data_IF_500919279683
#
_entry.id   IF_500919279683
#
_cell.length_a   1.000
_cell.length_b   1.000
_cell.length_c   1.000
_cell.angle_alpha   90.00
_cell.angle_beta   90.00
_cell.angle_gamma   90.00
#
_symmetry.space_group_name_H-M   'P 1'
#
loop_
_entity.id
_entity.type
_entity.pdbx_description
1 polymer ?
#
# COMPACT_ATOMS: atom_id res chain seq x y z
N UNK A 1 26.10 -12.38 -20.72
CA UNK A 1 25.13 -11.38 -20.42
C UNK A 1 23.63 -11.46 -20.91
N UNK A 2 22.88 -11.07 -19.64
CA UNK A 2 21.44 -11.21 -20.23
C UNK A 2 21.02 -9.51 -20.90
N UNK A 3 20.62 -9.97 -22.34
CA UNK A 3 20.06 -8.76 -23.16
C UNK A 3 19.77 -7.81 -22.33
N UNK A 4 20.43 -6.58 -22.66
CA UNK A 4 20.27 -5.35 -22.47
C UNK A 4 18.04 -5.15 -22.89
N UNK A 5 17.45 -5.44 -22.07
CA UNK A 5 16.11 -4.89 -22.30
C UNK A 5 15.81 -3.70 -22.41
N UNK A 6 15.09 -3.58 -23.09
CA UNK A 6 14.16 -1.85 -23.94
C UNK A 6 13.44 -1.76 -22.62
N UNK A 7 13.42 -0.12 -22.17
CA UNK A 7 12.43 0.17 -21.15
C UNK A 7 10.87 0.12 -21.61
N UNK A 8 10.21 -0.05 -20.98
CA UNK A 8 9.00 -1.36 -21.09
C UNK A 8 8.03 0.11 -21.09
N UNK A 9 7.54 0.33 -21.92
CA UNK A 9 6.02 1.35 -21.72
C UNK A 9 5.18 0.69 -20.86
N UNK A 10 4.03 1.45 -20.14
CA UNK A 10 3.44 1.50 -18.66
C UNK A 10 2.92 0.04 -19.14
N UNK A 11 2.73 -0.86 -18.02
CA UNK A 11 1.62 -1.70 -18.35
C UNK A 11 0.33 -1.15 -18.51
N UNK A 12 -0.53 -1.43 -19.34
CA UNK A 12 -1.72 -1.37 -19.39
C UNK A 12 -2.73 -1.67 -18.07
N UNK A 13 -2.52 -1.62 -16.68
CA UNK A 13 -3.18 -1.64 -15.63
C UNK A 13 -3.98 -0.12 -15.51
N UNK A 14 -4.03 0.36 -16.27
CA UNK A 14 -5.17 1.76 -16.22
C UNK A 14 -6.35 1.00 -16.88
N UNK A 15 -7.12 0.92 -15.85
CA UNK A 15 -8.62 0.72 -15.60
C UNK A 15 -9.08 1.88 -16.02
N UNK A 16 -9.97 1.99 -17.09
CA UNK A 16 -11.13 3.26 -17.54
C UNK A 16 -9.84 4.16 -18.32
N UNK A 17 -8.58 4.15 -18.86
CA UNK A 17 -8.47 4.39 -19.87
C UNK A 17 -7.62 5.54 -19.21
N UNK A 18 -7.27 5.74 -17.96
CA UNK A 18 -6.58 6.97 -17.25
C UNK A 18 -4.99 7.26 -17.53
N UNK A 19 -4.45 7.90 -17.43
CA UNK A 19 -3.14 7.94 -17.89
C UNK A 19 -2.75 8.20 -16.71
N UNK A 20 -1.19 7.21 -16.27
CA UNK A 20 -0.79 7.48 -15.25
C UNK A 20 -0.33 8.98 -15.08
N UNK A 21 -0.02 8.88 -13.95
CA UNK A 21 0.89 10.19 -13.30
C UNK A 21 1.89 10.66 -14.29
N UNK A 22 2.48 11.87 -14.61
CA UNK A 22 3.62 12.49 -15.36
C UNK A 22 4.95 11.49 -14.73
N UNK A 23 5.83 10.98 -15.74
CA UNK A 23 7.28 10.24 -14.95
C UNK A 23 6.90 8.67 -14.20
N UNK A 24 5.60 8.40 -14.40
CA UNK A 24 5.84 7.42 -12.50
C UNK A 24 6.54 6.29 -13.22
N UNK A 25 6.85 5.92 -14.51
CA UNK A 25 7.73 4.92 -14.59
C UNK A 25 8.99 5.34 -15.21
N UNK A 26 9.21 6.90 -15.10
CA UNK A 26 10.48 7.05 -15.93
C UNK A 26 11.82 6.38 -15.14
N UNK A 27 12.70 5.97 -15.68
CA UNK A 27 14.04 5.12 -14.97
C UNK A 27 13.49 3.72 -14.45
N UNK A 28 12.40 3.28 -14.61
CA UNK A 28 12.00 1.59 -13.83
C UNK A 28 12.25 0.78 -15.15
N UNK A 29 12.94 -0.25 -15.07
CA UNK A 29 13.13 -1.45 -15.83
C UNK A 29 11.87 -2.58 -15.23
N UNK A 30 11.87 -3.36 -16.61
CA UNK A 30 11.54 -4.57 -16.73
C UNK A 30 11.94 -5.15 -17.18
N UNK A 31 12.02 -6.57 -16.34
CA UNK A 31 12.87 -8.36 -17.12
C UNK A 31 11.59 -8.79 -17.56
N UNK A 32 10.15 -8.40 -17.95
CA UNK A 32 9.78 -9.00 -18.42
C UNK A 32 8.56 -8.38 -19.59
N UNK A 33 7.86 -8.53 -20.03
CA UNK A 33 6.90 -7.90 -21.65
C UNK A 33 5.91 -7.53 -20.74
N UNK A 34 4.97 -6.54 -21.45
CA UNK A 34 3.42 -6.54 -21.55
C UNK A 34 2.76 -7.66 -21.68
N UNK A 35 3.23 -8.33 -22.70
CA UNK A 35 2.12 -10.15 -22.96
C UNK A 35 2.52 -10.94 -21.92
N UNK A 36 3.64 -10.87 -20.91
CA UNK A 36 4.15 -11.33 -19.75
C UNK A 36 2.85 -11.42 -18.86
N UNK A 37 2.43 -9.86 -18.43
CA UNK A 37 1.09 -9.52 -17.72
C UNK A 37 0.41 -9.63 -18.18
N UNK A 38 -0.21 -9.54 -19.38
CA UNK A 38 -1.92 -10.08 -20.12
C UNK A 38 -2.03 -11.39 -19.73
N UNK A 39 -0.79 -12.24 -19.79
CA UNK A 39 -0.87 -13.60 -19.67
C UNK A 39 -1.46 -14.30 -18.86
N UNK A 40 -1.09 -13.56 -17.56
CA UNK A 40 -1.15 -13.52 -16.25
C UNK A 40 -2.09 -13.46 -15.35
N UNK A 41 -3.02 -12.33 -16.33
CA UNK A 41 -3.87 -11.76 -15.97
C UNK A 41 -5.36 -12.20 -15.09
N UNK A 42 -5.81 -13.13 -15.87
CA UNK A 42 -7.00 -14.04 -16.27
C UNK A 42 -7.75 -12.94 -17.25
N UNK A 43 -9.24 -13.37 -17.21
CA UNK A 43 -10.26 -13.12 -17.96
C UNK A 43 -10.55 -12.28 -17.41
N UNK A 44 -10.69 -11.71 -16.05
CA UNK A 44 -11.53 -10.54 -15.70
C UNK A 44 -10.58 -10.34 -14.49
N UNK A 45 -10.85 -8.53 -14.32
CA UNK A 45 -9.98 -7.49 -13.54
C UNK A 45 -10.53 -7.26 -12.38
N UNK A 46 -10.04 -7.50 -11.34
CA UNK A 46 -11.04 -6.82 -10.01
C UNK A 46 -10.01 -5.44 -10.05
N UNK A 47 -10.76 -4.35 -9.65
CA UNK A 47 -10.33 -3.07 -9.75
C UNK A 47 -9.81 -2.90 -7.63
N UNK A 48 -8.84 -2.46 -7.14
CA UNK A 48 -8.27 -2.38 -6.19
C UNK A 48 -8.42 -0.56 -5.80
N UNK A 49 -9.51 -0.10 -5.81
CA UNK A 49 -9.48 1.52 -5.89
C UNK A 49 -8.57 1.97 -4.53
N UNK A 50 -8.71 1.52 -3.20
CA UNK A 50 -8.09 1.87 -2.37
C UNK A 50 -6.34 2.03 -3.17
N UNK A 51 -5.69 1.36 -3.22
CA UNK A 51 -4.34 0.86 -3.59
C UNK A 51 -3.83 1.74 -4.50
N UNK A 52 -4.77 1.90 -5.99
CA UNK A 52 -4.41 3.03 -6.60
C UNK A 52 -4.52 4.47 -6.24
N UNK A 53 -5.65 4.71 -6.04
CA UNK A 53 -5.66 6.07 -5.10
C UNK A 53 -4.65 6.59 -4.38
N UNK A 54 -4.06 5.43 -3.62
CA UNK A 54 -3.63 5.40 -2.50
C UNK A 54 -2.07 5.44 -2.58
N UNK A 55 -1.72 4.74 -4.11
CA UNK A 55 -0.76 5.08 -4.70
C UNK A 55 -0.48 6.10 -5.18
N UNK A 56 -1.18 6.67 -6.40
CA UNK A 56 -1.21 8.04 -7.03
C UNK A 56 -0.92 8.99 -5.88
N UNK A 57 -1.68 9.21 -4.98
CA UNK A 57 -1.31 10.24 -3.86
C UNK A 57 -0.26 10.44 -3.50
N UNK A 58 0.49 9.11 -3.20
CA UNK A 58 1.84 8.58 -2.35
C UNK A 58 2.94 9.45 -3.49
N UNK A 59 2.65 9.04 -5.05
CA UNK A 59 3.40 9.40 -5.83
C UNK A 59 3.48 11.10 -6.14
N UNK A 60 2.16 11.56 -5.66
CA UNK A 60 1.87 13.16 -5.88
C UNK A 60 2.60 13.29 -4.57
N UNK A 61 2.72 13.35 -3.55
CA UNK A 61 2.93 13.46 -1.98
C UNK A 61 4.71 13.73 -2.17
N UNK A 62 5.08 12.88 -2.77
CA UNK A 62 6.75 12.41 -3.08
C UNK A 62 7.57 13.48 -4.20
N UNK A 63 6.45 13.94 -5.06
CA UNK A 63 6.97 14.30 -6.27
C UNK A 63 6.62 16.11 -5.70
N UNK A 64 5.72 17.12 -5.13
CA UNK A 64 5.29 17.65 -4.61
C UNK A 64 5.72 18.23 -3.30
N UNK A 65 6.07 17.00 -1.92
CA UNK A 65 6.43 17.64 -0.41
C UNK A 65 7.95 17.75 -0.88
N UNK A 66 8.78 18.83 0.19
CA UNK A 66 10.05 18.01 0.22
C UNK A 66 10.57 16.99 0.62
N UNK A 67 9.78 16.47 1.47
CA UNK A 67 9.59 15.27 2.61
C UNK A 67 8.32 14.54 2.43
N UNK A 68 8.01 13.43 3.17
CA UNK A 68 7.06 12.99 3.90
C UNK A 68 7.16 12.39 4.94
N UNK A 69 7.10 12.73 6.19
CA UNK A 69 7.42 12.31 6.84
C UNK A 69 5.98 11.22 8.17
N UNK A 70 6.28 10.19 8.49
CA UNK A 70 5.15 9.38 8.96
C UNK A 70 5.36 8.78 10.51
N UNK A 71 4.85 7.64 11.26
CA UNK A 71 4.89 6.87 12.37
C UNK A 71 4.20 5.54 12.35
N UNK A 72 5.14 4.85 12.72
CA UNK A 72 4.49 3.37 12.61
C UNK A 72 3.10 3.21 13.38
N UNK A 73 2.19 2.52 12.65
CA UNK A 73 0.69 2.33 13.40
C UNK A 73 0.17 1.10 13.13
N UNK A 74 -0.06 0.01 14.58
CA UNK A 74 -0.30 -1.13 14.71
C UNK A 74 -2.02 -1.48 14.72
N UNK A 75 -2.26 -0.08 14.22
CA UNK A 75 -3.61 -0.22 14.50
C UNK A 75 -4.88 0.89 14.23
N UNK A 76 -5.97 1.08 13.54
CA UNK A 76 -6.24 2.02 12.56
C UNK A 76 -6.69 2.96 13.27
N UNK A 77 -7.00 2.72 14.98
CA UNK A 77 -7.07 4.21 15.44
C UNK A 77 -5.69 5.17 16.12
N UNK A 78 -4.86 4.67 16.11
CA UNK A 78 -3.22 4.89 15.55
C UNK A 78 -3.00 5.33 14.62
N UNK A 79 -3.49 5.14 13.13
CA UNK A 79 -3.40 5.28 12.02
C UNK A 79 -4.59 6.98 11.78
N UNK A 80 -5.62 6.74 12.07
CA UNK A 80 -6.55 8.00 12.63
C UNK A 80 -6.23 9.18 13.12
N UNK A 81 -5.60 8.88 14.19
CA UNK A 81 -5.14 9.80 14.86
C UNK A 81 -3.45 10.87 14.17
N UNK A 82 -3.03 9.73 13.57
CA UNK A 82 -1.83 10.27 12.87
C UNK A 82 -2.69 10.98 11.54
N UNK A 83 -3.43 11.13 11.04
CA UNK A 83 -4.17 11.98 9.87
C UNK A 83 -4.88 13.11 10.49
N UNK A 84 -5.43 12.75 11.71
CA UNK A 84 -5.68 13.71 12.37
C UNK A 84 -4.78 14.86 13.18
N UNK A 85 -3.71 14.73 13.72
CA UNK A 85 -2.80 15.14 14.02
C UNK A 85 -1.68 15.81 12.27
N UNK A 86 -2.40 15.99 11.47
CA UNK A 86 -1.69 16.21 10.21
C UNK A 86 -0.90 15.60 9.21
N UNK A 87 -0.71 14.15 9.95
CA UNK A 87 0.36 13.45 8.94
C UNK A 87 -0.33 12.66 7.69
N UNK A 88 0.54 12.96 6.40
CA UNK A 88 0.17 12.83 5.58
C UNK A 88 0.20 11.20 4.93
N UNK A 89 0.94 10.48 5.68
CA UNK A 89 0.96 8.84 4.96
C UNK A 89 1.04 8.17 6.44
N UNK A 90 0.96 6.97 6.28
CA UNK A 90 0.91 5.85 6.96
C UNK A 90 2.10 4.74 6.93
N UNK A 91 2.73 4.52 7.93
CA UNK A 91 3.91 3.66 8.24
C UNK A 91 2.99 2.14 8.67
N UNK A 92 3.47 1.34 8.35
CA UNK A 92 3.02 -0.16 8.69
C UNK A 92 4.48 -0.77 9.27
N UNK A 93 4.87 -0.88 10.31
CA UNK A 93 6.10 -1.56 10.40
C UNK A 93 5.80 -3.44 10.54
N UNK A 94 6.69 -4.08 10.21
CA UNK A 94 6.78 -5.46 10.35
C UNK A 94 6.92 -6.00 11.61
N UNK A 95 7.96 -5.09 12.07
CA UNK A 95 8.65 -5.20 13.45
C UNK A 95 6.97 -5.51 14.47
N UNK A 96 6.87 -4.14 14.13
CA UNK A 96 4.52 -3.57 15.17
C UNK A 96 4.05 -5.08 15.27
N UNK A 97 4.20 -4.99 13.82
CA UNK A 97 3.05 -6.73 13.85
C UNK A 97 3.19 -7.66 14.14
N UNK A 98 5.18 -7.96 14.51
CA UNK A 98 5.28 -9.23 14.98
C UNK A 98 4.74 -8.96 16.66
N UNK A 99 5.22 -7.81 16.86
CA UNK A 99 5.29 -7.75 18.46
C UNK A 99 3.69 -7.80 18.89
N UNK A 100 2.74 -7.35 18.45
CA UNK A 100 1.38 -7.13 18.98
C UNK A 100 0.20 -6.81 17.74
N UNK A 101 0.40 -7.46 16.73
CA UNK A 101 -1.08 -7.22 16.01
C UNK A 101 -1.04 -8.13 14.82
N UNK A 102 -0.07 -9.33 14.80
CA UNK A 102 -0.54 -10.54 14.00
C UNK A 102 -1.38 -11.78 14.40
N UNK A 103 -1.95 -12.45 12.96
CA UNK A 103 -3.26 -13.06 13.75
C UNK A 103 -2.56 -14.43 13.98
N UNK A 104 -1.57 -14.77 14.43
CA UNK A 104 -1.26 -15.42 15.29
C UNK A 104 -1.60 -15.56 16.71
N UNK A 105 -2.10 -14.28 16.67
CA UNK A 105 -1.95 -13.39 18.27
C UNK A 105 -1.05 -13.75 19.11
N UNK A 106 0.22 -13.70 19.01
CA UNK A 106 1.43 -14.35 19.77
C UNK A 106 1.86 -13.03 19.77
N UNK A 107 2.98 -12.71 20.54
CA UNK A 107 4.27 -12.03 21.01
C UNK A 107 5.33 -12.37 20.04
N UNK A 108 5.73 -11.97 19.36
CA UNK A 108 7.11 -12.16 18.30
C UNK A 108 8.04 -11.20 18.76
N UNK A 109 9.41 -11.55 18.19
CA UNK A 109 10.44 -10.52 18.20
C UNK A 109 10.27 -10.91 15.82
N UNK A 110 11.02 -9.78 15.69
CA UNK A 110 11.41 -9.18 14.30
C UNK A 110 11.96 -10.37 13.59
N UNK A 111 11.83 -11.32 13.13
CA UNK A 111 12.26 -12.41 12.43
C UNK A 111 11.37 -13.41 11.35
N UNK A 112 10.34 -12.25 11.06
CA UNK A 112 9.10 -13.18 10.04
C UNK A 112 8.39 -14.12 10.56
N UNK A 113 8.39 -14.24 11.98
CA UNK A 113 7.77 -16.14 12.21
C UNK A 113 6.18 -15.66 12.07
N UNK A 114 5.52 -14.51 12.15
CA UNK A 114 4.06 -14.12 11.94
C UNK A 114 3.72 -14.54 11.00
N UNK A 115 2.69 -14.74 10.83
CA UNK A 115 1.82 -15.52 9.46
C UNK A 115 1.66 -14.53 8.14
N UNK A 116 1.71 -14.69 7.35
CA UNK A 116 2.27 -14.03 5.83
C UNK A 116 0.89 -12.78 5.77
N UNK A 117 -0.11 -12.85 5.56
CA UNK A 117 -1.47 -12.21 6.17
C UNK A 117 -1.53 -11.48 6.83
N UNK A 118 -0.62 -11.23 8.13
CA UNK A 118 -0.65 -10.64 9.02
C UNK A 118 -1.01 -9.09 8.73
N UNK A 119 0.18 -8.29 7.99
CA UNK A 119 0.38 -7.28 7.88
C UNK A 119 -0.35 -6.83 6.82
N UNK A 120 -1.06 -7.45 5.42
CA UNK A 120 -2.77 -7.48 4.81
C UNK A 120 -3.85 -7.52 5.22
N UNK A 121 -3.53 -8.00 6.76
CA UNK A 121 -4.74 -7.48 7.73
C UNK A 121 -4.81 -6.05 8.66
N UNK A 122 -3.59 -6.16 8.81
CA UNK A 122 -3.60 -4.68 9.14
C UNK A 122 -3.72 -3.85 8.17
N UNK A 123 -3.29 -3.38 7.47
CA UNK A 123 -3.28 -2.49 5.86
C UNK A 123 -5.07 -2.51 6.08
N UNK A 124 -5.75 -3.37 6.07
CA UNK A 124 -7.15 -3.30 5.64
C UNK A 124 -7.66 -3.32 7.06
N UNK A 125 -7.01 -3.30 8.26
CA UNK A 125 -7.80 -2.71 9.13
C UNK A 125 -8.01 -0.96 9.53
N UNK A 126 -6.57 -0.48 8.95
CA UNK A 126 -6.17 1.01 9.32
C UNK A 126 -7.19 1.34 7.69
N UNK A 127 -7.21 0.74 6.97
CA UNK A 127 -8.31 1.00 5.66
C UNK A 127 -9.48 1.61 6.32
N UNK A 128 -10.03 0.57 6.91
CA UNK A 128 -11.25 0.48 7.41
C UNK A 128 -11.61 1.64 8.18
N UNK A 129 -11.17 2.05 9.28
CA UNK A 129 -10.71 3.05 10.24
C UNK A 129 -10.77 3.98 9.39
N UNK A 130 -10.21 4.95 8.66
CA UNK A 130 -9.52 5.47 7.58
C UNK A 130 -11.63 5.86 6.97
N UNK A 131 -11.92 5.20 6.31
CA UNK A 131 -13.10 4.81 5.61
C UNK A 131 -14.08 4.99 6.34
N UNK A 132 -14.28 4.81 7.22
CA UNK A 132 -15.03 5.33 8.78
C UNK A 132 -15.14 6.54 8.90
N UNK A 133 -14.02 7.59 9.01
CA UNK A 133 -13.91 8.67 9.09
C UNK A 133 -13.97 9.51 8.01
N UNK A 134 -13.70 9.22 7.01
CA UNK A 134 -14.15 10.08 5.53
C UNK A 134 -15.33 9.67 5.54
N UNK A 135 -16.58 8.53 5.93
CA UNK A 135 -17.94 8.77 5.66
C UNK A 135 -18.64 9.42 7.05
N UNK A 136 -18.32 9.69 8.01
CA UNK A 136 -18.77 10.44 9.25
C UNK A 136 -18.43 11.86 8.76
N UNK A 137 -17.19 12.27 8.52
CA UNK A 137 -17.11 13.80 8.08
C UNK A 137 -17.79 14.24 6.75
N UNK A 138 -17.81 13.27 6.33
CA UNK A 138 -18.69 13.64 4.47
C UNK A 138 -20.43 13.64 5.47
N UNK A 139 -20.79 13.06 6.23
CA UNK A 139 -21.97 13.25 6.87
C UNK A 139 -21.92 14.64 7.41
N UNK A 140 -21.56 14.98 7.89
CA UNK A 140 -21.59 16.00 8.81
C UNK A 140 -21.44 17.44 8.40
N UNK A 141 -20.43 17.37 7.18
CA UNK A 141 -20.33 18.55 6.16
C UNK A 141 -21.84 18.55 5.54
N UNK A 142 -22.27 17.27 5.04
CA UNK A 142 -23.33 17.41 3.86
C UNK A 142 -25.12 18.03 5.12
N UNK A 143 -24.68 17.52 6.31
CA UNK A 143 -25.86 17.73 7.60
C UNK A 143 -25.41 19.62 7.87
N UNK A 144 -24.23 20.40 7.51
CA UNK A 144 -23.80 21.52 7.89
C UNK A 144 -23.39 21.44 9.62
N UNK A 145 -22.86 20.51 10.09
CA UNK A 145 -22.34 20.04 11.24
C UNK A 145 -21.27 20.41 11.68
N UNK A 146 -20.37 20.42 10.55
CA UNK A 146 -18.96 20.71 10.71
C UNK A 146 -18.25 20.89 9.59
N UNK A 147 -17.40 21.77 9.43
CA UNK A 147 -16.59 21.79 7.77
C UNK A 147 -15.31 20.83 7.50
N UNK A 148 -14.92 19.82 8.36
CA UNK A 148 -13.80 18.93 8.38
C UNK A 148 -13.42 18.85 7.30
N UNK A 149 -12.06 19.48 6.59
CA UNK A 149 -11.22 19.41 5.44
C UNK A 149 -10.39 18.77 5.79
N UNK A 150 -10.23 17.46 6.64
CA UNK A 150 -9.47 16.16 6.37
C UNK A 150 -9.22 15.39 5.44
N UNK A 151 -8.14 15.18 4.34
CA UNK A 151 -8.06 13.86 3.66
C UNK A 151 -7.86 12.78 4.19
N UNK A 152 -9.21 12.20 4.85
CA UNK A 152 -8.79 10.68 5.95
C UNK A 152 -8.30 9.86 4.88
N UNK A 153 -7.84 9.18 3.54
CA UNK A 153 -7.63 8.65 2.99
C UNK A 153 -6.44 8.16 2.78
N UNK A 154 -5.36 8.43 3.51
CA UNK A 154 -3.87 8.61 4.00
C UNK A 154 -3.40 7.30 3.01
N UNK A 155 -2.52 7.45 2.12
CA UNK A 155 -1.59 5.93 1.47
C UNK A 155 -0.96 5.48 2.71
N UNK A 156 -0.92 4.19 2.85
CA UNK A 156 -0.75 3.43 3.91
C UNK A 156 0.71 2.70 3.07
N UNK A 157 1.98 2.53 3.77
CA UNK A 157 3.36 2.44 3.22
C UNK A 157 3.34 1.06 4.34
N UNK A 158 3.75 -0.07 3.63
CA UNK A 158 3.66 -1.21 4.34
C UNK A 158 5.07 -2.05 4.24
N UNK A 159 5.56 -2.78 5.07
CA UNK A 159 6.46 -3.50 5.34
C UNK A 159 6.09 -4.98 4.80
N UNK A 160 7.03 -5.75 3.95
CA UNK A 160 6.91 -7.44 3.35
C UNK A 160 7.91 -8.33 3.72
N UNK A 161 8.91 -7.88 4.60
CA UNK A 161 9.93 -8.29 4.72
C UNK A 161 10.97 -8.73 3.82
N UNK A 162 11.11 -9.47 3.72
CA UNK A 162 12.51 -10.56 2.07
C UNK A 162 11.08 -11.31 1.79
N UNK A 163 9.95 -11.13 2.21
CA UNK A 163 8.52 -11.62 1.08
C UNK A 163 8.04 -13.04 1.61
N UNK A 164 8.54 -13.72 2.69
CA UNK A 164 8.33 -14.71 3.55
C UNK A 164 8.12 -15.99 2.49
N UNK A 165 9.57 -16.56 1.88
CA UNK A 165 9.77 -17.33 1.38
C UNK A 165 10.63 -17.20 0.05
N UNK A 166 10.11 -17.90 -1.10
CA UNK A 166 10.88 -17.71 -2.34
C UNK A 166 9.74 -16.37 -3.55
N UNK A 167 10.43 -16.78 -4.72
CA UNK A 167 9.56 -15.23 -5.88
C UNK A 167 8.13 -15.32 -5.42
N UNK A 168 7.72 -16.73 -5.15
CA UNK A 168 5.74 -17.10 -5.62
C UNK A 168 5.42 -16.51 -4.21
N UNK A 169 6.30 -16.40 -3.00
CA UNK A 169 5.71 -16.35 -1.81
C UNK A 169 5.55 -14.38 -1.95
N UNK A 170 6.53 -13.84 -2.22
CA UNK A 170 6.24 -12.24 -2.68
C UNK A 170 5.63 -12.03 -3.37
N UNK A 171 5.52 -13.02 -4.63
CA UNK A 171 4.12 -12.17 -5.67
C UNK A 171 2.64 -12.38 -4.60
N UNK A 172 2.19 -13.59 -4.45
CA UNK A 172 0.78 -13.53 -4.06
C UNK A 172 1.04 -12.63 -2.41
N UNK A 173 2.11 -12.26 -1.76
CA UNK A 173 1.98 -11.10 -0.69
C UNK A 173 2.03 -10.11 -1.19
N UNK A 174 2.56 -9.64 -2.29
CA UNK A 174 2.48 -8.68 -2.94
C UNK A 174 1.06 -8.35 -3.61
N UNK A 175 0.38 -9.12 -4.40
CA UNK A 175 -1.61 -9.29 -4.51
C UNK A 175 -1.85 -8.65 -3.15
N UNK A 176 -1.75 -9.73 -1.91
CA UNK A 176 -2.93 -9.36 -0.68
C UNK A 176 -2.74 -8.08 -0.23
N UNK A 177 -0.93 -7.61 -0.23
CA UNK A 177 -0.76 -5.86 0.09
C UNK A 177 -1.89 -4.96 -0.99
N UNK A 178 -1.88 -5.11 -2.09
CA UNK A 178 -2.46 -4.77 -2.92
C UNK A 178 -4.31 -4.74 -2.94
N UNK A 179 -4.61 -5.68 -2.77
CA UNK A 179 -5.83 -5.94 -2.16
C UNK A 179 -6.36 -5.61 -1.16
N UNK A 180 -6.02 -5.65 0.10
CA UNK A 180 -5.77 -5.03 1.15
C UNK A 180 -5.84 -3.26 1.37
N UNK A 181 -5.14 -2.68 0.06
CA UNK A 181 -5.11 -1.43 -0.08
C UNK A 181 -3.80 -0.18 0.46
N UNK A 182 -2.79 -1.17 0.19
CA UNK A 182 -1.51 -0.66 0.05
C UNK A 182 -1.23 0.18 -1.09
N UNK A 183 -0.55 1.58 -0.70
CA UNK A 183 -0.28 2.26 -1.57
C UNK A 183 1.24 2.28 -1.87
N UNK A 184 2.33 1.57 -0.97
CA UNK A 184 3.44 1.50 -1.17
C UNK A 184 3.78 0.38 -0.36
N UNK A 185 4.64 -0.40 -0.68
CA UNK A 185 5.72 -1.53 -0.37
C UNK A 185 6.51 -2.06 -0.44
N UNK A 186 7.76 -2.07 0.59
CA UNK A 186 8.94 -2.09 0.93
C UNK A 186 9.43 -3.86 1.02
N UNK A 187 10.77 -4.35 0.12
CA UNK A 187 10.87 -5.40 0.58
C UNK A 187 12.67 -5.29 0.88
N UNK A 188 12.68 -6.14 1.49
CA UNK A 188 14.50 -6.43 1.95
C UNK A 188 15.18 -7.30 1.28
N UNK A 189 16.54 -7.36 1.83
CA UNK A 189 17.59 -8.10 1.11
C UNK A 189 18.02 -9.42 1.92
N UNK A 190 17.54 -9.37 2.95
CA UNK A 190 18.41 -10.34 4.10
C UNK A 190 17.44 -11.65 4.13
N UNK A 191 17.89 -12.45 5.00
CA UNK A 191 17.51 -13.71 5.56
C UNK A 191 16.94 -14.00 7.31
N UNK A 192 16.18 -13.56 7.61
CA UNK A 192 16.30 -13.83 9.05
C UNK A 192 15.76 -15.71 9.81
#
# INVERSE_FOLDING_TARGET
>A
MRPTTTPTFAPDGAFGGDRHEPGRFEGIRRDYSPADVERLAGSFRVQHTLADRGARRLWQLLQSEPYVNTLGALTGMQALQQVKAGLKAIYLSGWQVAADANSASTMYPDQSLYPVDSVPTVIKRINNALRRADQIATLERADGKADDQTHYMAPVIADAEAGFGGALNAYELMRAMIEAGAAGVHFEDQLA
#
